data_IF_060339447403
#
_entry.id   IF_060339447403
#
_cell.length_a   1.000
_cell.length_b   1.000
_cell.length_c   1.000
_cell.angle_alpha   90.00
_cell.angle_beta   90.00
_cell.angle_gamma   90.00
#
_symmetry.space_group_name_H-M   'P 1'
#
loop_
_entity.id
_entity.type
_entity.pdbx_description
1 polymer ?
#
# COMPACT_ATOMS: atom_id res chain seq x y z
N UNK A 1 -23.99 -2.80 24.09
CA UNK A 1 -22.60 -3.64 23.99
C UNK A 1 -21.57 -2.34 24.79
N UNK A 2 -21.60 -2.03 25.31
CA UNK A 2 -21.19 -0.51 25.50
C UNK A 2 -20.17 -1.54 27.19
N UNK A 3 -20.84 -1.51 28.18
CA UNK A 3 -20.44 -2.10 29.16
C UNK A 3 -19.52 -3.76 28.96
N UNK A 4 -20.04 -4.27 27.89
CA UNK A 4 -19.17 -5.58 27.56
C UNK A 4 -18.26 -5.11 26.83
N UNK A 5 -18.45 -3.99 26.08
CA UNK A 5 -17.10 -3.95 25.21
C UNK A 5 -15.80 -3.09 25.50
N UNK A 6 -16.32 -2.67 26.83
CA UNK A 6 -15.71 -1.74 27.71
C UNK A 6 -14.59 -3.02 28.71
N UNK A 7 -15.45 -3.96 28.97
CA UNK A 7 -14.40 -4.88 29.71
C UNK A 7 -13.33 -5.85 29.08
N UNK A 8 -13.93 -6.12 27.65
CA UNK A 8 -13.04 -6.91 26.92
C UNK A 8 -11.97 -5.64 25.99
N UNK A 9 -11.94 -4.33 26.49
CA UNK A 9 -11.05 -3.34 25.93
C UNK A 9 -9.55 -3.43 26.87
N UNK A 10 -10.46 -3.80 28.25
CA UNK A 10 -9.66 -3.87 29.97
C UNK A 10 -8.88 -5.52 29.40
N UNK A 11 -9.51 -6.06 29.25
CA UNK A 11 -8.64 -7.72 28.90
C UNK A 11 -7.71 -7.10 27.96
N UNK A 12 -8.01 -6.62 26.71
CA UNK A 12 -7.26 -6.95 26.11
C UNK A 12 -5.95 -5.97 25.66
N UNK A 13 -6.31 -4.71 27.04
CA UNK A 13 -4.92 -3.50 27.42
C UNK A 13 -4.14 -4.59 27.68
N UNK A 14 -4.19 -5.68 28.47
CA UNK A 14 -3.21 -7.28 29.14
C UNK A 14 -2.55 -7.36 27.83
N UNK A 15 -2.88 -7.73 26.58
CA UNK A 15 -2.42 -8.47 25.58
C UNK A 15 -1.60 -7.67 24.86
N UNK A 16 -1.41 -6.15 25.02
CA UNK A 16 -0.81 -4.63 23.90
C UNK A 16 -1.34 -4.66 23.12
N UNK A 17 -3.18 -4.97 22.99
CA UNK A 17 -3.65 -3.40 22.23
C UNK A 17 -4.37 -2.46 22.63
N UNK A 18 -3.31 -1.89 23.99
CA UNK A 18 -3.53 -0.70 24.53
C UNK A 18 -3.56 0.60 23.14
N UNK A 19 -2.70 0.49 22.00
CA UNK A 19 -2.13 1.37 21.14
C UNK A 19 -3.34 1.98 20.34
N UNK A 20 -4.67 1.22 20.70
CA UNK A 20 -6.10 1.49 20.04
C UNK A 20 -6.90 1.53 20.68
N UNK A 21 -6.57 1.83 21.77
CA UNK A 21 -7.68 2.23 23.21
C UNK A 21 -8.10 3.90 22.90
N UNK A 22 -9.10 3.88 22.90
CA UNK A 22 -10.23 4.95 22.70
C UNK A 22 -11.32 4.44 21.69
N UNK A 23 -10.90 3.48 20.56
CA UNK A 23 -11.41 2.97 19.38
C UNK A 23 -11.76 1.63 19.37
N UNK A 24 -12.85 1.38 20.17
CA UNK A 24 -13.24 -0.11 19.70
C UNK A 24 -13.85 -0.37 18.52
N UNK A 25 -12.32 -0.90 17.76
CA UNK A 25 -13.00 -1.15 16.34
C UNK A 25 -13.24 -3.09 16.26
N UNK A 26 -14.62 -3.29 15.93
CA UNK A 26 -15.20 -4.77 15.72
C UNK A 26 -14.93 -4.83 14.75
N UNK A 27 -14.84 -6.21 13.90
CA UNK A 27 -14.17 -6.77 13.08
C UNK A 27 -15.40 -6.37 11.89
N UNK A 28 -16.61 -6.18 12.11
CA UNK A 28 -17.34 -6.34 10.81
C UNK A 28 -17.05 -4.39 10.76
N UNK A 29 -16.31 -3.83 11.08
CA UNK A 29 -16.07 -2.13 11.43
C UNK A 29 -14.37 -2.22 10.57
N UNK A 30 -13.76 -2.98 10.95
CA UNK A 30 -12.30 -3.37 10.77
C UNK A 30 -12.61 -3.39 8.93
N UNK A 31 -13.66 -4.61 8.26
CA UNK A 31 -13.78 -5.34 7.30
C UNK A 31 -14.80 -4.00 6.84
N UNK A 32 -15.31 -3.04 7.09
CA UNK A 32 -16.00 -2.06 6.22
C UNK A 32 -14.60 -0.95 5.74
N UNK A 33 -13.62 -0.54 6.81
CA UNK A 33 -13.04 0.27 6.83
C UNK A 33 -11.71 -0.46 5.52
N UNK A 34 -11.44 -1.33 5.70
CA UNK A 34 -10.55 -2.42 4.63
C UNK A 34 -11.08 -1.75 3.07
N UNK A 35 -12.33 -2.51 2.42
CA UNK A 35 -13.51 -1.97 2.20
C UNK A 35 -12.57 -0.70 0.93
N UNK A 36 -13.40 0.11 2.05
CA UNK A 36 -13.35 1.46 1.87
C UNK A 36 -11.83 1.77 1.25
N UNK A 37 -11.10 1.85 1.70
CA UNK A 37 -9.41 1.58 1.84
C UNK A 37 -8.88 1.08 0.50
N UNK A 38 -9.36 -0.29 0.18
CA UNK A 38 -9.08 -0.60 -1.13
C UNK A 38 -9.71 0.50 -2.16
N UNK A 39 -10.76 0.53 -2.09
CA UNK A 39 -11.86 1.21 -2.91
C UNK A 39 -11.14 2.82 -3.46
N UNK A 40 -10.59 3.19 -2.48
CA UNK A 40 -9.93 4.84 -2.41
C UNK A 40 -8.55 4.41 -2.57
N UNK A 41 -7.46 3.23 -2.64
CA UNK A 41 -6.66 3.24 -3.43
C UNK A 41 -6.36 3.01 -4.84
N UNK A 42 -7.38 2.13 -5.33
CA UNK A 42 -7.75 1.52 -7.11
C UNK A 42 -7.98 2.96 -7.14
N UNK A 43 -9.12 3.47 -6.77
CA UNK A 43 -9.93 4.61 -7.34
C UNK A 43 -8.85 5.81 -7.48
N UNK A 44 -8.67 6.21 -6.67
CA UNK A 44 -7.60 8.22 -6.41
C UNK A 44 -6.64 8.00 -6.39
N UNK A 45 -5.79 6.54 -6.29
CA UNK A 45 -4.42 6.14 -5.81
C UNK A 45 -3.65 7.45 -5.21
N UNK A 46 -3.90 7.44 -4.18
CA UNK A 46 -3.85 8.28 -3.29
C UNK A 46 -1.62 7.79 -2.64
N UNK A 47 -1.21 6.64 -3.07
CA UNK A 47 0.14 6.20 -2.94
C UNK A 47 1.49 7.24 -3.87
N UNK A 48 0.43 7.76 -5.02
CA UNK A 48 1.57 8.16 -6.01
C UNK A 48 2.06 9.87 -5.41
N UNK A 49 1.20 10.18 -4.47
CA UNK A 49 1.92 11.22 -3.75
C UNK A 49 3.05 11.03 -2.93
N UNK A 50 4.44 11.60 -2.80
CA UNK A 50 5.31 11.18 -2.24
C UNK A 50 4.94 10.89 -0.76
N UNK A 51 4.31 12.52 -0.56
CA UNK A 51 4.32 12.92 0.81
C UNK A 51 2.89 12.37 1.77
N UNK A 52 2.29 10.99 0.80
CA UNK A 52 1.16 10.30 1.79
C UNK A 52 1.84 9.46 3.25
N UNK A 53 0.64 9.84 3.67
CA UNK A 53 0.90 9.06 5.47
C UNK A 53 0.28 8.59 5.90
N UNK A 54 0.46 8.38 7.22
CA UNK A 54 -0.72 7.14 7.94
C UNK A 54 -1.81 8.52 7.73
N UNK A 55 -1.66 9.20 8.66
CA UNK A 55 -2.59 10.25 8.95
C UNK A 55 -3.50 11.34 7.66
N UNK A 56 -2.57 11.42 6.94
CA UNK A 56 -3.15 11.94 5.60
C UNK A 56 -4.29 10.68 4.86
N UNK A 57 -3.78 9.64 4.83
CA UNK A 57 -4.79 8.89 4.40
C UNK A 57 -6.30 8.23 5.20
N UNK A 58 -5.83 8.27 6.72
CA UNK A 58 -6.68 8.39 7.56
C UNK A 58 -8.07 9.13 7.37
N UNK A 59 -7.53 10.54 7.31
CA UNK A 59 -8.70 11.43 7.07
C UNK A 59 -9.49 11.68 6.00
N UNK A 60 -8.50 11.12 4.72
CA UNK A 60 -9.25 11.03 3.72
C UNK A 60 -10.20 10.04 3.86
N UNK A 61 -10.19 8.60 4.51
CA UNK A 61 -11.22 8.19 4.62
C UNK A 61 -11.95 8.56 5.56
N UNK A 62 -11.76 9.12 6.57
CA UNK A 62 -12.68 9.38 7.19
C UNK A 62 -12.53 8.96 8.81
N UNK A 63 -11.70 8.12 9.32
CA UNK A 63 -11.08 7.66 10.33
C UNK A 63 -10.01 7.79 10.93
N UNK A 64 -9.60 7.51 12.19
CA UNK A 64 -8.65 7.73 13.01
C UNK A 64 -7.46 6.76 12.63
N UNK A 65 -6.28 7.50 12.68
CA UNK A 65 -5.11 7.12 12.13
C UNK A 65 -5.32 5.23 13.27
N UNK A 66 -5.21 5.60 14.08
CA UNK A 66 -5.46 4.60 15.18
C UNK A 66 -6.15 3.14 14.34
N UNK A 67 -7.34 3.74 14.18
CA UNK A 67 -8.09 2.56 13.29
C UNK A 67 -7.40 2.15 11.88
N UNK A 68 -6.98 3.41 11.34
CA UNK A 68 -6.26 2.84 9.79
C UNK A 68 -5.27 1.49 10.12
N UNK A 69 -4.26 1.74 11.31
CA UNK A 69 -2.98 1.19 11.59
C UNK A 69 -3.81 -0.26 11.85
N UNK A 70 -4.71 -0.54 12.71
CA UNK A 70 -5.22 -1.78 13.11
C UNK A 70 -5.84 -2.46 12.05
N UNK A 71 -6.36 -1.72 10.85
CA UNK A 71 -6.67 -2.87 9.82
C UNK A 71 -5.62 -2.62 9.16
N UNK A 72 -4.88 -2.47 8.59
CA UNK A 72 -4.18 -2.65 7.95
C UNK A 72 -2.85 -3.80 8.73
N UNK A 73 -2.65 -3.15 10.20
CA UNK A 73 -1.84 -4.54 10.52
C UNK A 73 -2.98 -6.20 10.85
N UNK A 74 -4.03 -6.29 10.91
CA UNK A 74 -4.51 -6.81 11.25
C UNK A 74 -5.43 -7.83 10.36
N UNK A 75 -5.65 -6.74 8.70
CA UNK A 75 -6.88 -7.30 8.45
C UNK A 75 -5.54 -7.53 6.76
N UNK A 76 -4.39 -7.20 6.76
CA UNK A 76 -3.43 -7.10 5.92
C UNK A 76 -2.12 -8.15 6.74
N UNK A 77 -1.62 -7.79 7.45
CA UNK A 77 -0.52 -8.39 8.12
C UNK A 77 0.72 -7.52 8.13
N UNK A 78 0.48 -6.36 7.11
CA UNK A 78 1.75 -5.57 6.87
C UNK A 78 2.45 -4.02 7.99
N UNK A 79 3.01 -3.55 7.66
CA UNK A 79 2.17 -2.12 7.90
C UNK A 79 2.50 -0.95 7.14
N UNK A 80 2.25 0.51 7.37
CA UNK A 80 1.70 1.11 6.83
C UNK A 80 2.57 0.91 5.31
N UNK A 81 3.65 1.74 5.63
CA UNK A 81 5.07 1.91 4.63
C UNK A 81 5.02 0.62 3.60
N UNK A 82 4.92 -0.48 4.32
CA UNK A 82 4.73 -1.67 3.31
C UNK A 82 3.57 -1.63 2.46
N UNK A 83 2.75 -1.41 2.98
CA UNK A 83 1.51 -1.73 2.05
C UNK A 83 1.37 -0.54 0.74
N UNK A 84 1.77 0.29 1.07
CA UNK A 84 1.75 2.10 0.32
C UNK A 84 2.80 1.19 -0.81
N UNK A 85 3.89 0.75 -0.47
CA UNK A 85 5.03 0.39 -1.28
C UNK A 85 4.20 -0.60 -1.95
N UNK A 86 3.31 -1.45 -1.71
CA UNK A 86 3.19 -2.78 -2.88
C UNK A 86 2.28 -1.77 -3.75
N UNK A 87 1.91 -0.79 -3.57
CA UNK A 87 0.70 -0.32 -4.63
C UNK A 87 1.12 0.56 -5.56
N UNK A 88 2.59 0.81 -5.08
CA UNK A 88 3.96 1.73 -5.83
C UNK A 88 4.07 0.84 -6.53
N UNK A 89 4.63 -0.22 -6.76
CA UNK A 89 5.31 -1.09 -7.24
C UNK A 89 4.60 -1.83 -8.70
N UNK A 90 2.87 -1.60 -7.92
CA UNK A 90 2.24 -2.58 -9.23
C UNK A 90 2.07 -1.79 -10.06
N UNK A 91 2.28 -0.48 -9.45
CA UNK A 91 1.49 0.90 -10.65
C UNK A 91 2.94 0.95 -11.76
N UNK A 92 3.74 0.89 -10.71
CA UNK A 92 5.58 0.84 -11.58
C UNK A 92 5.92 -0.21 -12.44
N UNK A 93 5.38 -1.28 -12.43
CA UNK A 93 5.00 -2.34 -13.40
C UNK A 93 5.03 -2.40 -14.32
N UNK A 94 3.69 -1.72 -14.28
CA UNK A 94 2.49 -1.37 -15.80
C UNK A 94 3.14 -0.85 -16.08
N UNK A 95 3.94 0.67 -16.39
CA UNK A 95 4.75 1.22 -16.13
C UNK A 95 5.82 1.26 -17.08
N UNK A 96 6.93 0.48 -16.46
CA UNK A 96 7.95 -0.50 -16.74
C UNK A 96 7.77 -1.51 -18.15
N UNK A 97 6.51 -1.57 -18.29
CA UNK A 97 6.27 -2.42 -19.60
C UNK A 97 5.30 -1.87 -20.34
N UNK A 98 4.63 -0.79 -20.32
CA UNK A 98 3.93 0.44 -21.47
C UNK A 98 4.67 0.04 -22.60
N UNK A 99 4.66 0.57 -23.80
CA UNK A 99 5.21 0.49 -25.04
C UNK A 99 5.27 2.28 -24.89
N UNK A 100 4.21 2.84 -24.29
CA UNK A 100 4.60 4.27 -24.24
C UNK A 100 5.01 4.74 -23.32
N UNK A 101 5.81 3.95 -22.10
CA UNK A 101 6.12 4.50 -20.94
C UNK A 101 7.86 4.46 -21.24
N UNK A 102 7.61 2.86 -21.76
CA UNK A 102 8.68 2.35 -21.52
C UNK A 102 10.49 2.99 -22.28
N UNK A 103 10.38 3.97 -22.80
CA UNK A 103 11.34 5.04 -23.38
C UNK A 103 11.83 6.05 -22.32
N UNK A 104 10.59 6.47 -20.89
CA UNK A 104 11.18 7.19 -20.10
C UNK A 104 12.20 6.36 -19.31
N UNK A 105 13.31 7.26 -18.40
CA UNK A 105 14.31 6.48 -17.87
C UNK A 105 13.23 6.22 -15.99
N UNK A 106 14.43 5.05 -15.89
CA UNK A 106 13.45 4.43 -14.68
C UNK A 106 13.37 5.54 -13.72
N UNK A 107 13.86 6.39 -13.49
CA UNK A 107 14.30 7.30 -12.12
C UNK A 107 12.37 8.09 -12.10
N UNK A 108 12.31 8.50 -13.61
CA UNK A 108 11.13 9.32 -14.03
C UNK A 108 9.87 8.05 -13.32
N UNK A 109 10.08 7.11 -13.67
CA UNK A 109 8.79 6.29 -13.45
C UNK A 109 9.06 6.00 -11.44
N UNK A 110 9.89 5.91 -10.96
CA UNK A 110 10.01 5.81 -9.52
C UNK A 110 9.40 7.20 -8.85
N UNK A 111 10.03 8.83 -9.10
CA UNK A 111 8.99 9.70 -9.14
C UNK A 111 7.22 8.71 -9.21
N UNK A 112 7.24 8.99 -10.18
CA UNK A 112 5.62 9.24 -10.96
C UNK A 112 4.52 8.16 -10.06
N UNK A 113 5.19 7.28 -9.15
CA UNK A 113 4.84 6.62 -8.59
C UNK A 113 4.84 6.39 -7.36
N UNK A 114 5.56 7.60 -6.85
CA UNK A 114 5.35 8.19 -5.27
C UNK A 114 6.61 8.23 -4.74
N UNK A 115 7.87 7.31 -5.41
CA UNK A 115 9.07 7.09 -4.69
C UNK A 115 9.52 8.68 -4.26
N UNK A 116 10.43 8.48 -3.01
CA UNK A 116 11.00 9.62 -3.26
C UNK A 116 12.19 9.87 -3.45
N UNK A 117 13.07 8.61 -3.67
CA UNK A 117 14.39 8.02 -4.38
C UNK A 117 14.56 7.06 -5.07
N UNK A 118 15.70 7.06 -5.99
CA UNK A 118 16.14 5.65 -6.68
C UNK A 118 16.31 4.72 -5.75
N UNK A 119 16.70 4.56 -4.54
CA UNK A 119 17.18 3.58 -3.47
C UNK A 119 16.22 3.34 -2.84
N UNK A 120 15.41 3.44 -2.56
CA UNK A 120 13.92 3.54 -1.89
C UNK A 120 13.35 2.61 -2.75
N UNK A 121 13.20 3.19 -4.02
CA UNK A 121 12.39 2.35 -5.69
C UNK A 121 12.93 1.16 -5.71
N UNK A 122 14.00 0.90 -5.97
CA UNK A 122 14.82 -0.23 -6.12
C UNK A 122 15.11 -1.18 -4.90
N UNK A 123 15.02 -0.94 -3.75
CA UNK A 123 15.27 -1.78 -2.67
C UNK A 123 13.09 -2.64 -2.85
N UNK A 124 12.58 -1.40 -2.61
CA UNK A 124 11.34 -1.98 -2.61
C UNK A 124 10.56 -2.56 -3.89
N UNK A 125 11.17 -2.52 -4.75
CA UNK A 125 10.95 -3.34 -6.26
C UNK A 125 11.88 -4.86 -6.08
N UNK A 126 12.64 -4.99 -6.07
CA UNK A 126 13.96 -5.75 -5.70
C UNK A 126 13.25 -7.02 -4.95
N UNK A 127 12.28 -6.33 -3.51
CA UNK A 127 11.74 -7.17 -2.65
C UNK A 127 10.59 -7.89 -3.19
N UNK A 128 9.72 -6.59 -3.64
CA UNK A 128 8.43 -7.28 -3.98
C UNK A 128 8.50 -8.58 -5.21
N UNK A 129 9.75 -8.14 -6.40
CA UNK A 129 9.50 -8.88 -7.58
C UNK A 129 10.90 -10.03 -7.65
N UNK A 130 11.65 -9.52 -6.76
CA UNK A 130 13.00 -10.37 -6.77
C UNK A 130 13.53 -9.86 -8.20
N UNK A 131 13.90 -8.72 -9.25
CA UNK A 131 14.15 -8.48 -10.32
C UNK A 131 14.24 -6.75 -9.59
N UNK A 132 15.43 -6.17 -10.06
CA UNK A 132 15.44 -4.87 -10.27
C UNK A 132 14.70 -3.97 -11.40
N UNK A 133 14.09 -2.87 -11.29
CA UNK A 133 13.25 -2.40 -12.58
C UNK A 133 13.80 -2.68 -13.56
N UNK A 134 14.73 -2.19 -13.79
CA UNK A 134 15.85 -2.67 -15.42
C UNK A 134 15.51 -4.12 -16.22
N UNK A 135 15.84 -5.14 -14.62
CA UNK A 135 15.75 -6.53 -15.30
C UNK A 135 14.12 -6.72 -15.25
N UNK A 136 13.47 -6.41 -14.54
CA UNK A 136 12.39 -6.11 -14.71
C UNK A 136 11.52 -6.09 -16.55
N UNK A 137 12.06 -4.92 -16.73
CA UNK A 137 11.88 -4.05 -17.92
C UNK A 137 12.03 -5.05 -19.04
N UNK A 138 13.32 -5.12 -19.03
CA UNK A 138 14.14 -6.16 -19.96
C UNK A 138 12.99 -7.62 -20.11
N UNK A 139 12.79 -8.09 -18.77
CA UNK A 139 12.19 -9.49 -18.92
C UNK A 139 10.88 -9.60 -20.13
N UNK A 140 10.02 -8.56 -19.54
CA UNK A 140 8.38 -8.35 -19.84
C UNK A 140 8.29 -8.17 -21.14
N UNK A 141 9.63 -7.03 -21.35
CA UNK A 141 9.00 -6.33 -22.65
C UNK A 141 9.03 -7.70 -23.74
N UNK A 142 10.68 -8.31 -23.67
CA UNK A 142 11.30 -9.28 -24.50
C UNK A 142 9.70 -10.27 -24.79
N UNK A 143 9.46 -10.72 -23.71
CA UNK A 143 7.96 -11.36 -24.05
C UNK A 143 7.14 -10.76 -24.68
N UNK A 144 6.53 -9.66 -24.19
CA UNK A 144 5.83 -8.83 -24.92
C UNK A 144 5.45 -8.76 -26.87
N UNK A 145 7.22 -8.79 -26.90
CA UNK A 145 7.35 -8.28 -28.46
C UNK A 145 7.19 -9.71 -28.69
N UNK A 146 7.91 -10.81 -28.58
CA UNK A 146 7.59 -12.20 -28.88
C UNK A 146 5.95 -12.36 -28.49
N UNK A 147 5.00 -12.15 -27.77
CA UNK A 147 3.42 -12.72 -28.33
C UNK A 147 3.19 -11.97 -29.47
N UNK A 148 3.58 -10.60 -29.87
CA UNK A 148 3.16 -9.52 -30.99
C UNK A 148 3.36 -10.23 -32.03
N UNK A 149 4.82 -10.71 -32.42
CA UNK A 149 5.21 -10.92 -33.52
C UNK A 149 4.85 -12.64 -33.92
N UNK A 150 3.69 -13.47 -33.07
CA UNK A 150 3.22 -14.60 -33.11
C UNK A 150 2.16 -14.61 -33.43
#
# INVERSE_FOLDING_TARGET
GIPLLRDIRAQKRKTGEEKYKGSPLTLQKSKLYLQQLQKIMEEEKPFLDPELSLQKLAERIGITREDLSHVINEQLGRNFKNFINEYRIEEAKRKLVDPQENQFVLLKIAFDVGFNSKSAFNASFKKSTGLSPSEYRKKYQETGKKTRVQ
#
